data_IF_206363156034
#
_entry.id   IF_206363156034
#
_cell.length_a   1.000
_cell.length_b   1.000
_cell.length_c   1.000
_cell.angle_alpha   90.00
_cell.angle_beta   90.00
_cell.angle_gamma   90.00
#
_symmetry.space_group_name_H-M   'P 1'
#
loop_
_entity.id
_entity.type
_entity.pdbx_description
1 polymer ?
#
# COMPACT_ATOMS: atom_id res chain seq x y z
N UNK A 1 -26.52 34.01 -18.28
CA UNK A 1 -25.48 33.78 -17.20
C UNK A 1 -24.33 34.28 -17.84
N UNK A 2 -23.61 35.16 -16.60
CA UNK A 2 -22.14 35.52 -17.60
C UNK A 2 -21.33 34.30 -17.29
N UNK A 3 -20.82 34.55 -18.65
CA UNK A 3 -20.03 33.83 -19.30
C UNK A 3 -18.58 33.66 -17.91
N UNK A 4 -18.14 34.14 -17.43
CA UNK A 4 -17.04 34.35 -16.23
C UNK A 4 -17.19 33.60 -15.26
N UNK A 5 -18.84 33.45 -14.82
CA UNK A 5 -19.14 32.40 -14.04
C UNK A 5 -18.95 31.59 -14.09
N UNK A 6 -19.50 30.55 -15.55
CA UNK A 6 -19.96 29.60 -16.31
C UNK A 6 -18.24 29.04 -16.37
N UNK A 7 -17.03 29.63 -16.85
CA UNK A 7 -16.07 29.67 -16.83
C UNK A 7 -14.98 29.07 -15.47
N UNK A 8 -15.60 29.82 -14.48
CA UNK A 8 -15.07 29.71 -13.44
C UNK A 8 -15.20 28.53 -12.80
N UNK A 9 -16.50 27.84 -12.76
CA UNK A 9 -17.19 26.98 -12.22
C UNK A 9 -16.88 25.44 -12.83
N UNK A 10 -16.83 25.28 -14.46
CA UNK A 10 -15.76 25.06 -15.36
C UNK A 10 -14.41 24.76 -15.18
N UNK A 11 -13.37 25.42 -14.59
CA UNK A 11 -12.61 25.26 -14.23
C UNK A 11 -11.93 24.88 -13.00
N UNK A 12 -12.91 25.12 -11.97
CA UNK A 12 -13.18 24.90 -10.50
C UNK A 12 -13.79 22.85 -10.85
N UNK A 13 -14.28 22.86 -11.11
CA UNK A 13 -14.96 21.25 -11.59
C UNK A 13 -13.84 20.24 -11.99
N UNK A 14 -13.07 21.05 -13.21
CA UNK A 14 -12.32 20.29 -13.94
C UNK A 14 -11.22 20.00 -12.45
N UNK A 15 -10.54 20.32 -11.97
CA UNK A 15 -9.70 20.50 -10.65
C UNK A 15 -10.37 19.59 -9.64
N UNK A 16 -11.62 19.35 -9.44
CA UNK A 16 -12.68 18.63 -8.47
C UNK A 16 -13.16 17.18 -9.00
N UNK A 17 -12.54 16.72 -10.12
CA UNK A 17 -13.07 15.31 -10.93
C UNK A 17 -14.27 15.83 -11.21
N UNK A 18 -14.77 16.86 -11.98
CA UNK A 18 -16.24 16.90 -12.07
C UNK A 18 -17.26 17.50 -11.41
N UNK A 19 -16.87 17.86 -10.14
CA UNK A 19 -17.72 18.23 -9.18
C UNK A 19 -17.83 19.33 -8.47
N UNK A 20 -18.27 20.35 -7.64
CA UNK A 20 -18.21 21.30 -6.57
C UNK A 20 -19.47 21.72 -5.94
N UNK A 21 -18.88 22.21 -4.39
CA UNK A 21 -20.07 22.42 -3.44
C UNK A 21 -21.26 23.61 -4.03
N UNK A 22 -22.34 23.34 -3.15
CA UNK A 22 -23.14 24.78 -3.30
C UNK A 22 -22.52 25.56 -3.11
N UNK A 23 -21.46 25.79 -1.83
CA UNK A 23 -20.85 26.95 -1.06
C UNK A 23 -19.63 28.05 -2.08
N UNK A 24 -19.13 26.87 -3.19
CA UNK A 24 -18.38 27.29 -3.81
C UNK A 24 -18.90 27.42 -5.18
N UNK A 25 -20.13 27.17 -5.70
CA UNK A 25 -21.45 27.63 -6.42
C UNK A 25 -21.94 29.07 -5.95
N UNK A 26 -21.80 29.46 -4.89
CA UNK A 26 -22.32 30.35 -4.27
C UNK A 26 -21.16 31.28 -4.26
N UNK A 27 -20.00 31.13 -3.93
CA UNK A 27 -18.80 31.84 -3.84
C UNK A 27 -18.57 32.27 -5.57
N UNK A 28 -18.59 31.91 -6.45
CA UNK A 28 -18.11 32.51 -7.76
C UNK A 28 -19.32 33.09 -8.01
N UNK A 29 -20.92 33.55 -7.68
CA UNK A 29 -21.58 34.05 -8.47
C UNK A 29 -22.94 34.05 -8.15
N UNK A 30 -22.53 32.75 -8.19
CA UNK A 30 -24.51 32.03 -8.54
C UNK A 30 -24.95 32.24 -7.45
N UNK A 31 -26.92 32.88 -7.50
CA UNK A 31 -27.64 33.46 -6.88
C UNK A 31 -28.49 31.64 -6.50
N UNK A 32 -28.58 31.76 -5.25
CA UNK A 32 -29.33 30.00 -4.68
C UNK A 32 -30.00 29.18 -5.96
N UNK A 33 -31.24 30.73 -6.24
CA UNK A 33 -32.53 30.14 -6.88
C UNK A 33 -31.84 29.75 -8.18
N UNK A 34 -30.44 30.32 -9.07
CA UNK A 34 -30.12 29.58 -10.29
C UNK A 34 -29.48 28.23 -9.94
N UNK A 35 -28.76 27.87 -9.02
CA UNK A 35 -28.27 26.82 -8.30
C UNK A 35 -29.81 25.69 -8.45
N UNK A 36 -30.69 25.93 -7.64
CA UNK A 36 -31.98 25.34 -7.54
C UNK A 36 -33.05 24.87 -8.83
N UNK A 37 -32.55 25.93 -9.72
CA UNK A 37 -33.56 25.31 -10.65
C UNK A 37 -32.48 24.45 -11.79
N UNK A 38 -31.01 24.85 -11.78
CA UNK A 38 -30.12 23.85 -12.77
C UNK A 38 -30.37 22.38 -12.36
N UNK A 39 -30.59 21.98 -10.93
CA UNK A 39 -30.37 20.77 -10.18
C UNK A 39 -32.74 20.33 -10.84
N UNK A 40 -33.38 21.29 -10.61
CA UNK A 40 -34.70 21.05 -10.76
C UNK A 40 -35.17 20.44 -12.26
N UNK A 41 -34.07 21.06 -12.93
CA UNK A 41 -34.10 21.43 -15.08
C UNK A 41 -32.99 20.18 -15.07
N UNK A 42 -32.48 19.59 -14.13
CA UNK A 42 -31.95 18.18 -14.38
C UNK A 42 -30.95 18.67 -15.53
N UNK A 43 -29.99 19.87 -15.43
CA UNK A 43 -28.81 19.94 -16.00
C UNK A 43 -28.02 19.94 -15.17
N UNK A 44 -27.79 20.18 -13.38
CA UNK A 44 -26.97 19.22 -12.43
C UNK A 44 -27.70 18.16 -11.79
N UNK A 45 -26.63 16.92 -11.53
CA UNK A 45 -27.19 16.01 -10.85
C UNK A 45 -26.53 16.28 -9.36
N UNK A 46 -27.30 15.76 -8.53
CA UNK A 46 -26.66 15.75 -6.75
C UNK A 46 -25.92 14.30 -6.62
N UNK A 47 -24.54 14.83 -6.73
CA UNK A 47 -23.57 14.17 -6.66
C UNK A 47 -23.18 13.66 -4.99
N UNK A 48 -23.55 14.51 -3.76
CA UNK A 48 -23.50 14.63 -2.93
C UNK A 48 -24.42 15.58 -2.06
N UNK A 49 -24.71 15.67 -0.43
CA UNK A 49 -25.33 16.69 -0.05
C UNK A 49 -24.67 17.86 -0.30
N UNK A 50 -25.30 19.20 -0.87
CA UNK A 50 -24.84 20.12 -1.21
C UNK A 50 -23.90 19.98 -2.29
N UNK A 51 -23.43 19.13 -2.42
CA UNK A 51 -22.24 18.68 -4.03
C UNK A 51 -23.07 18.15 -5.53
N UNK A 52 -22.38 18.85 -6.55
CA UNK A 52 -23.48 18.92 -7.83
C UNK A 52 -21.95 18.44 -8.94
N UNK A 53 -22.53 17.91 -9.83
CA UNK A 53 -21.74 17.57 -11.22
C UNK A 53 -22.88 18.07 -12.45
N UNK A 54 -22.38 18.28 -13.54
CA UNK A 54 -22.92 18.41 -14.32
C UNK A 54 -23.86 17.49 -15.05
N UNK A 55 -25.06 17.02 -15.53
CA UNK A 55 -25.59 16.05 -15.78
C UNK A 55 -24.58 15.18 -16.90
N UNK A 56 -24.76 13.89 -17.17
CA UNK A 56 -24.61 13.13 -18.33
C UNK A 56 -23.24 12.85 -18.11
N UNK A 57 -22.58 13.78 -16.80
CA UNK A 57 -21.12 13.37 -16.82
C UNK A 57 -20.63 12.02 -16.11
N UNK A 58 -20.02 10.81 -16.72
CA UNK A 58 -19.62 9.55 -15.84
C UNK A 58 -19.45 10.08 -14.68
N UNK A 59 -19.99 9.06 -13.76
CA UNK A 59 -19.60 8.80 -12.35
C UNK A 59 -18.35 7.89 -12.33
N UNK A 60 -17.31 8.62 -11.66
CA UNK A 60 -16.08 7.52 -11.61
C UNK A 60 -15.46 7.62 -9.77
N UNK A 61 -14.66 6.78 -9.45
CA UNK A 61 -14.06 6.81 -8.05
C UNK A 61 -13.76 7.93 -7.98
N UNK A 62 -13.28 8.41 -8.14
CA UNK A 62 -12.21 9.92 -7.91
C UNK A 62 -13.49 11.11 -7.82
N UNK A 63 -14.41 11.28 -8.86
CA UNK A 63 -15.86 12.11 -8.43
C UNK A 63 -16.40 11.60 -7.26
N UNK A 64 -16.76 10.54 -7.10
CA UNK A 64 -17.55 10.10 -5.75
C UNK A 64 -16.50 10.28 -4.77
N UNK A 65 -15.25 9.83 -4.38
CA UNK A 65 -14.50 10.29 -3.23
C UNK A 65 -14.45 11.57 -2.77
N UNK A 66 -13.99 12.81 -4.07
CA UNK A 66 -14.50 14.14 -4.44
C UNK A 66 -15.86 14.75 -3.42
N UNK A 67 -16.72 14.43 -3.92
CA UNK A 67 -18.20 14.59 -3.56
C UNK A 67 -18.01 14.34 -2.31
N UNK A 68 -17.80 13.32 -1.64
CA UNK A 68 -17.67 12.73 -0.20
C UNK A 68 -17.03 13.83 0.55
N UNK A 69 -15.77 14.58 0.11
CA UNK A 69 -14.62 15.42 1.06
C UNK A 69 -15.24 16.17 0.89
N UNK A 70 -16.12 16.80 -0.41
CA UNK A 70 -16.90 18.52 -0.28
C UNK A 70 -18.10 18.61 0.24
N UNK A 71 -18.89 17.21 1.05
CA UNK A 71 -20.15 17.11 1.55
C UNK A 71 -19.39 17.48 2.79
N UNK A 72 -18.56 17.21 3.36
CA UNK A 72 -18.22 17.76 5.11
C UNK A 72 -16.92 17.60 5.31
N UNK A 73 -16.42 17.48 6.60
CA UNK A 73 -14.96 17.58 6.35
C UNK A 73 -14.54 16.32 7.29
N UNK A 74 -14.57 16.05 5.68
CA UNK A 74 -13.61 14.45 5.64
C UNK A 74 -12.74 14.22 4.66
N UNK A 75 -11.64 13.24 4.88
CA UNK A 75 -10.54 13.15 3.93
C UNK A 75 -10.28 11.56 3.55
N UNK A 76 -9.93 11.59 2.50
CA UNK A 76 -9.50 10.60 2.10
C UNK A 76 -8.50 9.63 2.85
N UNK A 77 -8.92 8.41 3.15
CA UNK A 77 -8.11 7.51 4.60
C UNK A 77 -8.23 6.22 3.93
N UNK A 78 -7.24 5.21 4.80
CA UNK A 78 -7.50 4.05 4.42
C UNK A 78 -7.41 3.25 2.93
N UNK A 79 -8.19 2.40 2.62
CA UNK A 79 -8.00 2.06 1.33
C UNK A 79 -8.11 2.94 0.23
N UNK A 80 -8.44 4.30 0.27
CA UNK A 80 -8.73 5.48 -0.39
C UNK A 80 -7.69 5.88 -0.54
N UNK A 81 -6.66 6.05 0.33
CA UNK A 81 -5.71 7.21 0.57
C UNK A 81 -4.69 6.26 -0.17
N UNK A 82 -4.89 4.73 0.39
CA UNK A 82 -3.47 3.70 -0.32
C UNK A 82 -3.81 3.92 -1.91
N UNK A 83 -5.05 3.68 -2.16
CA UNK A 83 -4.92 3.78 -3.84
C UNK A 83 -4.66 5.20 -4.35
N UNK A 84 -5.17 6.11 -3.80
CA UNK A 84 -4.41 7.66 -4.05
C UNK A 84 -2.96 7.84 -4.37
N UNK A 85 -1.99 6.93 -3.30
CA UNK A 85 -0.62 6.77 -3.32
C UNK A 85 0.14 5.87 -4.13
N UNK A 86 -1.05 5.13 -4.79
CA UNK A 86 -0.54 4.02 -5.44
C UNK A 86 0.29 3.11 -4.77
N UNK A 87 -0.12 3.03 -3.38
CA UNK A 87 0.76 1.48 -2.56
C UNK A 87 0.32 0.05 -3.39
N UNK A 88 1.24 -0.69 -3.57
CA UNK A 88 1.27 -1.98 -3.97
C UNK A 88 -0.29 -2.94 -3.43
N UNK A 89 -1.27 -3.22 -4.77
CA UNK A 89 -2.34 -3.82 -5.16
C UNK A 89 -3.05 -3.27 -4.46
N UNK A 90 -3.54 -2.00 -4.21
CA UNK A 90 -4.36 -1.26 -3.83
C UNK A 90 -5.22 -0.37 -5.28
N UNK A 91 -6.54 -0.91 -5.03
CA UNK A 91 -7.07 -0.36 -6.07
C UNK A 91 -8.25 0.46 -5.76
N UNK A 92 -9.27 1.14 -6.63
CA UNK A 92 -10.06 2.45 -6.38
C UNK A 92 -11.54 1.87 -6.33
N UNK A 93 -11.74 0.51 -5.84
CA UNK A 93 -12.81 0.23 -5.34
C UNK A 93 -13.85 0.63 -4.73
N UNK A 94 -12.93 0.94 -3.35
CA UNK A 94 -14.04 1.64 -1.92
C UNK A 94 -13.40 2.84 -2.03
N UNK A 95 -14.98 3.77 -1.59
CA UNK A 95 -14.57 4.81 -1.04
C UNK A 95 -14.40 4.83 0.34
N UNK A 96 -13.78 5.42 1.22
CA UNK A 96 -13.36 5.05 2.42
C UNK A 96 -12.67 6.37 2.47
N UNK A 97 -13.37 7.17 4.02
CA UNK A 97 -12.70 8.49 4.32
C UNK A 97 -13.04 8.23 5.73
N UNK A 98 -11.91 9.40 6.53
CA UNK A 98 -11.72 9.44 8.28
C UNK A 98 -12.61 11.19 8.19
N UNK A 99 -13.61 11.54 8.94
CA UNK A 99 -13.89 12.46 9.54
C UNK A 99 -13.56 12.46 10.80
N UNK A 100 -13.61 14.22 11.32
CA UNK A 100 -13.30 13.99 12.99
C UNK A 100 -14.65 13.54 13.86
N UNK A 101 -14.47 13.04 15.02
CA UNK A 101 -15.20 12.56 15.96
C UNK A 101 -16.84 13.26 15.77
N UNK A 102 -17.72 12.44 15.79
CA UNK A 102 -19.10 12.93 16.01
C UNK A 102 -19.60 13.83 14.14
N UNK A 103 -18.67 13.79 13.12
CA UNK A 103 -18.68 14.41 12.09
C UNK A 103 -19.72 13.23 10.67
N UNK A 104 -19.28 12.28 11.25
CA UNK A 104 -19.35 11.45 10.02
C UNK A 104 -20.81 11.46 9.80
N UNK A 105 -20.87 11.09 8.10
CA UNK A 105 -22.35 10.59 7.54
C UNK A 105 -22.23 9.38 7.50
N UNK A 106 -23.88 8.90 7.16
CA UNK A 106 -23.97 7.92 6.62
C UNK A 106 -24.21 8.08 5.20
N UNK A 107 -23.93 7.32 4.55
CA UNK A 107 -24.22 6.91 3.04
C UNK A 107 -23.59 5.49 2.85
N UNK A 108 -24.45 4.97 1.90
CA UNK A 108 -24.32 3.27 1.69
C UNK A 108 -23.32 3.04 0.90
N UNK A 109 -22.88 3.25 0.41
CA UNK A 109 -21.58 3.48 -0.87
C UNK A 109 -20.12 3.84 0.00
N UNK A 110 -20.13 4.52 1.09
CA UNK A 110 -19.10 5.18 1.75
C UNK A 110 -18.86 4.07 2.91
N UNK A 111 -17.33 3.87 3.14
CA UNK A 111 -16.75 3.34 4.79
C UNK A 111 -16.20 5.02 5.60
N UNK A 112 -16.84 5.06 6.44
CA UNK A 112 -16.75 6.17 6.85
C UNK A 112 -15.60 5.71 8.92
N UNK A 113 -14.79 6.13 8.39
CA UNK A 113 -14.08 6.17 9.95
C UNK A 113 -14.06 7.07 10.89
N UNK A 114 -13.91 7.27 12.14
CA UNK A 114 -13.63 8.61 13.26
C UNK A 114 -12.14 8.85 13.51
N UNK A 115 -11.61 9.41 13.32
CA UNK A 115 -10.70 9.94 13.96
C UNK A 115 -10.90 11.10 15.31
N UNK A 116 -10.25 11.44 16.71
CA UNK A 116 -10.53 11.88 17.53
C UNK A 116 -8.89 12.76 17.16
N UNK A 117 -7.73 12.17 16.45
CA UNK A 117 -6.57 12.78 16.23
C UNK A 117 -6.05 13.19 14.97
N UNK A 118 -6.66 13.94 13.88
CA UNK A 118 -6.36 14.23 12.89
C UNK A 118 -5.87 15.10 12.56
N UNK A 119 -5.03 16.00 13.00
CA UNK A 119 -3.55 16.71 12.56
C UNK A 119 -3.23 16.90 11.03
N UNK A 120 -3.41 18.37 11.09
CA UNK A 120 -3.16 19.41 9.27
C UNK A 120 -1.96 18.56 9.03
N UNK A 121 -1.18 18.23 9.81
CA UNK A 121 0.23 17.30 9.53
C UNK A 121 0.07 16.25 8.68
N UNK A 122 -0.71 15.76 8.80
CA UNK A 122 -1.12 14.12 8.58
C UNK A 122 -1.76 14.24 7.68
N UNK A 123 -2.50 15.15 6.89
CA UNK A 123 -3.41 15.35 5.53
C UNK A 123 -2.35 16.61 4.58
N UNK A 124 -3.02 16.45 3.30
CA UNK A 124 -2.17 16.67 2.18
C UNK A 124 -3.44 16.89 1.31
N UNK A 125 -2.82 17.19 0.12
CA UNK A 125 -4.26 17.39 -0.79
C UNK A 125 -2.95 16.69 -1.89
N UNK A 126 -3.55 15.51 -3.03
CA UNK A 126 -3.09 14.83 -4.27
C UNK A 126 -4.55 15.17 -5.11
N UNK A 127 -3.81 15.66 -6.79
CA UNK A 127 -4.72 15.90 -7.29
C UNK A 127 -6.20 16.37 -7.37
N UNK A 128 -5.94 17.49 -6.55
CA UNK A 128 -7.45 18.11 -5.57
C UNK A 128 -8.29 17.82 -4.70
N UNK A 129 -7.54 16.14 -4.11
CA UNK A 129 -8.24 15.21 -2.68
C UNK A 129 -7.87 15.39 -1.91
N UNK A 130 -8.19 15.82 -0.88
CA UNK A 130 -7.31 15.49 0.59
C UNK A 130 -7.99 14.71 1.21
N UNK A 131 -6.48 13.60 1.72
CA UNK A 131 -6.03 12.85 1.87
C UNK A 131 -5.21 12.12 3.13
N UNK A 132 -5.13 11.75 3.98
CA UNK A 132 -4.20 11.07 4.77
C UNK A 132 -2.43 10.80 3.91
N UNK A 133 -1.38 12.15 4.83
CA UNK A 133 -0.42 11.28 4.12
C UNK A 133 0.24 9.71 4.50
N UNK A 134 1.09 9.16 3.74
CA UNK A 134 1.30 7.89 3.96
C UNK A 134 1.41 6.85 5.32
N UNK A 135 2.32 7.58 5.66
CA UNK A 135 2.61 7.22 7.70
C UNK A 135 1.56 7.35 8.40
N UNK A 136 0.39 8.38 8.16
CA UNK A 136 -1.33 8.52 8.46
C UNK A 136 -1.80 7.11 7.81
N UNK A 137 -1.50 6.95 7.00
CA UNK A 137 -2.28 5.85 5.69
C UNK A 137 -1.83 4.59 5.96
N UNK A 138 -0.62 4.21 6.35
CA UNK A 138 -0.21 2.95 7.23
C UNK A 138 -0.76 2.36 8.58
N UNK A 139 -0.70 3.37 8.90
CA UNK A 139 -1.20 3.20 10.68
C UNK A 139 -2.77 3.38 10.25
N UNK A 140 -3.67 3.60 9.57
CA UNK A 140 -4.94 3.56 9.46
C UNK A 140 -5.42 2.34 9.07
N UNK A 141 -4.96 1.71 8.18
CA UNK A 141 -4.84 0.55 7.24
C UNK A 141 -4.64 -0.91 8.43
N UNK A 142 -4.36 -0.71 9.79
CA UNK A 142 -4.42 -1.79 10.35
C UNK A 142 -5.68 -2.33 10.69
N UNK A 143 -6.71 -1.31 11.04
CA UNK A 143 -8.10 -1.68 11.28
C UNK A 143 -9.00 -2.36 10.05
N UNK A 144 -8.02 -2.49 8.89
CA UNK A 144 -8.93 -2.93 7.69
C UNK A 144 -7.83 -4.07 7.47
N UNK A 145 -6.96 -4.11 7.12
CA UNK A 145 -5.71 -5.48 7.26
C UNK A 145 -5.33 -6.35 7.81
N UNK A 146 -4.88 -7.74 7.74
CA UNK A 146 -3.72 -8.18 8.63
C UNK A 146 -2.63 -7.97 8.57
N UNK A 147 -1.59 -8.49 9.10
CA UNK A 147 -0.47 -7.95 9.58
C UNK A 147 0.72 -8.18 8.48
N UNK A 148 0.24 -9.19 7.49
CA UNK A 148 0.96 -9.18 6.48
C UNK A 148 0.62 -8.60 5.30
N UNK A 149 -0.40 -8.00 5.10
CA UNK A 149 -0.80 -6.75 3.97
C UNK A 149 -0.29 -5.48 5.17
N UNK A 150 -0.34 -5.26 6.04
CA UNK A 150 0.26 -3.74 6.40
C UNK A 150 1.58 -3.55 6.17
N UNK A 151 2.36 -5.11 6.61
CA UNK A 151 3.82 -5.39 6.80
C UNK A 151 4.30 -4.89 5.04
N UNK A 152 3.37 -5.56 4.26
CA UNK A 152 4.16 -5.03 2.23
C UNK A 152 3.83 -3.58 2.58
N UNK A 153 2.76 -3.32 2.58
CA UNK A 153 2.90 -2.06 2.42
C UNK A 153 3.46 -0.34 3.59
N UNK A 154 3.67 -1.10 4.66
CA UNK A 154 5.00 -0.39 5.20
C UNK A 154 6.01 -0.31 4.41
N UNK A 155 6.82 -1.66 3.96
CA UNK A 155 7.99 -2.41 3.18
C UNK A 155 7.80 -0.92 2.03
N UNK A 156 6.12 -1.24 1.41
CA UNK A 156 6.66 -0.12 -0.10
C UNK A 156 6.93 1.29 0.29
N UNK A 157 6.27 1.47 1.58
CA UNK A 157 6.63 3.35 2.11
C UNK A 157 8.08 3.61 2.38
N UNK A 158 8.94 2.43 3.31
CA UNK A 158 9.88 2.73 3.37
C UNK A 158 10.66 2.19 1.94
N UNK A 159 10.52 2.21 1.10
CA UNK A 159 11.40 1.71 0.08
C UNK A 159 11.14 3.27 -0.61
N UNK A 160 10.22 3.71 -0.69
CA UNK A 160 9.90 5.23 -1.52
C UNK A 160 10.20 6.12 -0.69
N UNK A 161 10.98 5.79 0.70
CA UNK A 161 11.38 7.00 1.88
C UNK A 161 10.54 7.80 1.85
N UNK A 162 9.24 7.52 2.48
CA UNK A 162 7.60 8.60 2.30
C UNK A 162 7.96 8.36 4.01
N UNK A 163 8.45 7.82 4.89
CA UNK A 163 9.03 7.55 6.36
C UNK A 163 9.60 6.12 6.70
N UNK A 164 10.41 6.62 7.73
CA UNK A 164 11.22 5.62 8.42
C UNK A 164 10.55 4.68 9.66
N UNK A 165 11.36 3.58 9.74
CA UNK A 165 10.66 2.77 10.83
C UNK A 165 10.57 3.29 12.55
N UNK A 166 11.67 4.18 11.99
CA UNK A 166 11.98 5.26 14.03
C UNK A 166 10.40 6.32 13.77
N UNK A 167 9.97 7.01 12.61
CA UNK A 167 8.76 7.56 12.13
C UNK A 167 7.50 7.13 12.55
N UNK A 168 7.49 5.65 12.22
CA UNK A 168 6.30 5.05 12.36
C UNK A 168 5.82 4.83 13.76
N UNK A 169 7.14 3.93 14.35
CA UNK A 169 6.95 3.77 15.21
C UNK A 169 6.54 5.10 16.94
N UNK A 170 7.35 6.15 16.49
CA UNK A 170 7.16 7.41 17.49
C UNK A 170 5.64 8.10 16.99
N UNK A 171 4.71 7.37 16.10
CA UNK A 171 3.66 8.39 15.23
C UNK A 171 2.85 7.23 16.01
N UNK A 172 3.07 5.93 15.98
CA UNK A 172 2.16 5.17 16.71
C UNK A 172 2.07 5.16 18.32
N UNK A 173 2.84 5.10 19.00
CA UNK A 173 3.00 5.87 20.25
C UNK A 173 2.12 6.65 20.29
N UNK A 174 2.45 7.71 19.73
CA UNK A 174 1.70 9.54 19.73
C UNK A 174 0.00 9.53 20.00
N UNK A 175 0.12 8.24 19.06
CA UNK A 175 -1.70 8.32 18.78
C UNK A 175 -2.43 7.31 19.99
N UNK A 176 -1.48 6.72 20.97
CA UNK A 176 -2.13 6.07 21.96
C UNK A 176 -1.70 4.65 21.74
N UNK A 177 -0.99 4.25 20.81
CA UNK A 177 -0.02 2.78 20.40
C UNK A 177 -1.19 1.62 21.01
N UNK A 178 -1.49 1.17 21.75
CA UNK A 178 -2.33 -0.67 22.40
C UNK A 178 -3.74 -0.07 22.24
N UNK A 179 -4.30 1.28 22.38
CA UNK A 179 -5.63 1.46 22.60
C UNK A 179 -6.61 1.77 21.63
N UNK A 180 -6.12 2.19 20.40
CA UNK A 180 -5.87 2.08 18.92
C UNK A 180 -6.81 1.16 18.33
N UNK A 181 -7.93 1.19 17.85
CA UNK A 181 -8.44 0.16 16.60
C UNK A 181 -7.53 -0.13 15.66
N UNK A 182 -6.90 -1.37 15.46
CA UNK A 182 -5.70 -2.07 14.47
C UNK A 182 -4.50 -1.74 15.11
N UNK A 183 -4.28 -1.37 16.03
CA UNK A 183 -3.01 -0.73 16.61
C UNK A 183 -1.65 -2.34 17.31
N UNK A 184 -2.75 -3.17 17.12
CA UNK A 184 -1.91 -4.91 17.38
C UNK A 184 -1.91 -5.27 15.96
N UNK A 185 -2.28 -4.88 14.81
CA UNK A 185 -1.68 -5.08 13.86
C UNK A 185 -0.61 -4.34 13.44
N UNK A 186 -0.32 -2.83 14.13
CA UNK A 186 0.90 -2.64 13.17
C UNK A 186 1.80 -2.49 14.30
N UNK A 187 1.60 -3.15 15.62
CA UNK A 187 2.67 -2.85 16.56
C UNK A 187 3.51 -4.42 16.38
N UNK A 188 2.85 -5.60 15.64
CA UNK A 188 3.42 -6.68 15.60
C UNK A 188 4.46 -6.79 13.97
N UNK A 189 4.18 -5.44 12.98
CA UNK A 189 5.16 -4.61 12.06
C UNK A 189 6.06 -4.12 12.51
N UNK A 190 5.90 -3.34 13.73
CA UNK A 190 7.20 -2.92 14.38
C UNK A 190 7.86 -3.87 14.82
N UNK A 191 7.30 -4.91 15.85
CA UNK A 191 8.41 -5.67 15.86
C UNK A 191 9.25 -6.46 15.39
N UNK A 192 8.25 -7.16 14.05
CA UNK A 192 8.95 -7.69 12.96
C UNK A 192 10.22 -6.73 12.73
N UNK A 193 9.94 -5.57 12.83
CA UNK A 193 10.96 -4.62 11.85
C UNK A 193 12.45 -4.19 12.99
N UNK A 194 11.81 -4.46 14.20
CA UNK A 194 12.93 -4.30 15.35
C UNK A 194 13.72 -5.30 15.71
N UNK A 195 13.54 -6.86 14.93
CA UNK A 195 14.71 -7.89 15.43
C UNK A 195 15.73 -7.64 14.37
N UNK A 196 16.13 -6.59 14.25
CA UNK A 196 17.58 -6.37 13.64
C UNK A 196 17.56 -6.60 11.62
N UNK A 197 16.14 -6.72 11.39
CA UNK A 197 15.83 -7.44 9.60
C UNK A 197 16.58 -6.25 9.47
N UNK A 198 17.56 -6.45 8.46
CA UNK A 198 17.69 -5.49 6.66
C UNK A 198 16.49 -5.14 6.08
N UNK A 199 16.51 -4.00 5.60
CA UNK A 199 15.03 -3.63 4.69
C UNK A 199 15.25 -4.47 3.69
N UNK A 200 14.02 -5.28 3.39
CA UNK A 200 13.75 -6.31 2.08
C UNK A 200 14.03 -4.64 0.63
N UNK A 201 14.52 -5.10 -0.14
CA UNK A 201 14.39 -4.67 -1.89
C UNK A 201 13.06 -4.58 -2.04
N UNK A 202 12.21 -5.54 -1.91
CA UNK A 202 11.10 -5.51 -2.75
C UNK A 202 9.81 -5.87 -2.21
N UNK A 203 8.92 -6.46 -2.83
CA UNK A 203 7.48 -6.97 -2.74
C UNK A 203 7.54 -8.33 -2.05
N UNK A 204 8.07 -8.97 -3.26
CA UNK A 204 8.84 -10.35 -3.47
C UNK A 204 9.29 -10.70 -2.34
N UNK A 205 10.29 -10.37 -2.32
CA UNK A 205 11.40 -10.05 -0.70
C UNK A 205 10.08 -10.48 0.74
N UNK A 206 9.57 -9.33 0.75
CA UNK A 206 8.70 -9.24 1.62
C UNK A 206 7.92 -10.45 1.59
N UNK A 207 7.15 -11.26 1.05
CA UNK A 207 6.08 -12.14 0.84
C UNK A 207 6.82 -13.20 0.45
N UNK A 208 7.77 -13.53 0.63
CA UNK A 208 9.04 -14.53 0.20
C UNK A 208 9.44 -14.70 1.77
N UNK A 209 9.54 -13.83 2.45
CA UNK A 209 9.62 -13.86 3.98
C UNK A 209 8.37 -14.51 4.85
N UNK A 210 7.41 -13.81 4.41
CA UNK A 210 6.32 -14.67 5.08
C UNK A 210 5.95 -15.38 4.98
N UNK A 211 6.12 -16.44 3.85
CA UNK A 211 6.10 -17.39 3.05
C UNK A 211 7.24 -18.39 4.41
N UNK A 212 7.90 -17.84 4.17
CA UNK A 212 8.66 -18.74 4.92
C UNK A 212 8.33 -19.11 6.62
N UNK A 213 8.20 -17.62 6.76
CA UNK A 213 7.84 -17.44 8.25
C UNK A 213 6.34 -18.59 8.57
N UNK A 214 5.45 -18.63 7.63
CA UNK A 214 4.04 -19.12 7.31
C UNK A 214 4.36 -20.74 7.56
N UNK A 215 5.75 -21.30 6.75
CA UNK A 215 5.95 -22.25 6.70
C UNK A 215 6.94 -23.13 7.71
N UNK A 216 7.22 -22.10 8.76
CA UNK A 216 7.80 -22.61 9.94
C UNK A 216 9.45 -22.67 9.92
N UNK A 217 10.17 -22.36 8.60
CA UNK A 217 11.22 -22.71 7.90
C UNK A 217 11.84 -21.57 9.04
N UNK A 218 13.46 -21.60 8.92
CA UNK A 218 14.46 -21.04 9.84
C UNK A 218 14.29 -19.78 8.95
N UNK A 219 14.66 -18.25 9.46
CA UNK A 219 14.54 -17.22 9.20
C UNK A 219 16.23 -16.70 8.44
N UNK A 220 16.08 -16.85 6.71
CA UNK A 220 17.18 -16.46 6.49
C UNK A 220 17.97 -14.88 6.59
N UNK A 221 19.15 -15.04 5.77
CA UNK A 221 19.73 -13.57 5.92
C UNK A 221 19.12 -12.66 4.89
N UNK A 222 18.79 -11.69 5.22
CA UNK A 222 18.58 -10.88 3.99
C UNK A 222 19.79 -10.17 3.19
N UNK A 223 19.87 -9.68 2.08
CA UNK A 223 20.77 -8.66 1.63
C UNK A 223 22.32 -9.73 1.90
N UNK A 224 22.54 -10.88 2.05
CA UNK A 224 23.63 -11.23 2.04
C UNK A 224 24.67 -11.33 1.29
N UNK A 225 25.82 -10.46 1.90
CA UNK A 225 26.83 -10.25 0.95
C UNK A 225 28.15 -11.83 0.80
N UNK A 226 28.62 -12.01 -0.54
CA UNK A 226 29.62 -12.95 -0.49
C UNK A 226 30.61 -12.74 -0.69
N UNK A 227 31.73 -12.67 -0.37
CA UNK A 227 33.26 -12.95 -0.80
C UNK A 227 33.87 -14.02 -1.07
N UNK A 228 35.10 -13.73 -1.76
CA UNK A 228 36.30 -14.77 -2.02
C UNK A 228 37.45 -14.29 -2.17
N UNK A 229 38.19 -14.39 -0.48
CA UNK A 229 38.97 -14.11 -0.17
C UNK A 229 38.70 -12.27 0.80
N UNK A 230 38.79 -11.50 -0.16
CA UNK A 230 38.88 -10.06 -0.16
C UNK A 230 37.96 -9.75 -1.09
N UNK A 231 37.84 -10.76 -2.13
CA UNK A 231 37.11 -10.05 -3.54
C UNK A 231 35.41 -9.98 -3.37
N UNK A 232 34.65 -9.17 -3.09
CA UNK A 232 33.28 -8.79 -3.28
C UNK A 232 32.36 -10.03 -4.68
N UNK A 233 32.01 -11.20 -4.26
CA UNK A 233 31.11 -11.97 -5.06
C UNK A 233 29.63 -11.16 -5.62
N UNK A 234 29.01 -11.30 -4.88
CA UNK A 234 27.94 -11.08 -4.77
C UNK A 234 26.97 -10.97 -3.79
N UNK A 235 25.77 -10.15 -3.94
CA UNK A 235 24.66 -9.95 -2.65
C UNK A 235 23.52 -10.73 -3.39
N UNK A 236 23.42 -11.66 -2.40
CA UNK A 236 22.05 -12.30 -2.32
C UNK A 236 20.87 -11.91 -1.63
N UNK A 237 19.85 -12.32 -2.36
CA UNK A 237 18.61 -11.56 -1.84
C UNK A 237 18.37 -12.17 -0.59
N UNK A 238 18.54 -13.71 -0.31
CA UNK A 238 18.28 -14.33 0.99
C UNK A 238 19.56 -15.71 0.88
N UNK A 239 19.94 -15.93 1.88
CA UNK A 239 20.97 -17.07 2.42
C UNK A 239 20.76 -17.57 3.57
N UNK A 240 20.83 -18.78 3.46
CA UNK A 240 21.28 -20.09 4.61
C UNK A 240 22.68 -20.09 5.11
N UNK A 241 23.32 -18.94 5.32
CA UNK A 241 25.14 -19.33 4.89
C UNK A 241 25.82 -20.30 5.77
N UNK A 242 25.35 -21.37 7.21
CA UNK A 242 25.38 -22.25 7.62
C UNK A 242 25.06 -23.80 6.44
N UNK A 243 23.97 -23.36 5.48
CA UNK A 243 23.70 -24.89 4.95
C UNK A 243 24.43 -24.24 3.36
N UNK A 244 25.15 -23.61 3.39
CA UNK A 244 25.76 -22.79 1.75
C UNK A 244 24.60 -22.53 0.65
N UNK A 245 23.21 -22.21 1.11
CA UNK A 245 22.06 -22.39 0.46
C UNK A 245 21.94 -20.33 0.08
N UNK A 246 21.91 -20.11 -1.29
CA UNK A 246 21.60 -19.11 -1.47
C UNK A 246 20.28 -18.93 -2.41
N UNK A 247 19.49 -18.21 -2.43
CA UNK A 247 18.30 -17.34 -2.71
C UNK A 247 18.32 -15.94 -3.37
N UNK A 248 17.51 -16.64 -4.75
CA UNK A 248 17.32 -15.18 -5.59
C UNK A 248 16.36 -14.89 -5.96
N UNK A 249 15.78 -13.72 -5.99
CA UNK A 249 14.12 -13.75 -6.24
C UNK A 249 14.41 -12.79 -7.16
N UNK A 250 13.74 -12.87 -8.91
CA UNK A 250 13.41 -12.52 -9.76
C UNK A 250 12.01 -11.68 -10.02
N UNK A 251 11.93 -10.36 -9.76
CA UNK A 251 10.94 -9.59 -10.44
C UNK A 251 10.45 -9.37 -11.63
N UNK A 252 9.16 -8.74 -12.01
CA UNK A 252 8.59 -9.04 -13.12
C UNK A 252 9.55 -7.78 -14.12
N UNK A 253 10.28 -7.04 -13.39
CA UNK A 253 10.73 -5.92 -13.53
C UNK A 253 12.32 -5.48 -14.32
N UNK A 254 12.84 -6.90 -14.39
CA UNK A 254 13.88 -7.57 -15.29
C UNK A 254 13.79 -7.86 -16.39
N UNK A 255 13.38 -7.36 -17.55
CA UNK A 255 13.80 -7.53 -18.59
C UNK A 255 15.02 -6.53 -19.29
N UNK A 256 16.20 -7.01 -18.77
CA UNK A 256 17.25 -6.26 -18.57
C UNK A 256 18.13 -7.17 -20.00
N UNK A 257 18.73 -6.34 -20.50
CA UNK A 257 19.66 -6.57 -21.92
C UNK A 257 20.78 -7.66 -21.75
N UNK A 258 20.89 -8.22 -22.73
CA UNK A 258 22.28 -9.39 -22.59
C UNK A 258 23.14 -9.57 -22.50
N UNK A 259 23.84 -8.35 -21.85
CA UNK A 259 24.99 -7.76 -21.15
C UNK A 259 24.46 -8.20 -19.54
N UNK A 260 23.09 -7.89 -19.16
CA UNK A 260 23.40 -8.33 -17.79
C UNK A 260 23.15 -9.73 -17.40
N UNK A 261 22.48 -10.36 -18.72
CA UNK A 261 22.86 -12.20 -18.66
C UNK A 261 23.91 -12.76 -18.11
N UNK A 262 24.92 -12.06 -18.94
CA UNK A 262 26.20 -12.53 -19.01
C UNK A 262 27.02 -12.44 -17.62
N UNK A 263 27.09 -11.30 -17.14
CA UNK A 263 27.20 -10.92 -15.82
C UNK A 263 26.62 -11.90 -14.52
N UNK A 264 25.07 -12.49 -14.86
CA UNK A 264 24.71 -12.86 -13.93
C UNK A 264 25.11 -14.35 -14.01
N UNK A 265 25.04 -15.07 -14.86
CA UNK A 265 26.12 -16.02 -15.22
C UNK A 265 27.23 -16.72 -14.68
N UNK A 266 28.09 -15.45 -14.84
CA UNK A 266 29.85 -15.19 -14.17
C UNK A 266 29.33 -15.20 -12.56
N UNK A 267 28.40 -14.50 -11.96
CA UNK A 267 28.18 -14.58 -10.40
C UNK A 267 27.58 -15.95 -10.19
N UNK A 268 27.22 -16.39 -10.54
CA UNK A 268 26.38 -17.66 -10.02
C UNK A 268 27.12 -18.76 -10.22
N UNK A 269 28.30 -18.96 -11.31
CA UNK A 269 29.69 -20.04 -11.30
C UNK A 269 30.34 -19.93 -9.81
N UNK A 270 30.24 -18.11 -9.92
CA UNK A 270 31.46 -17.95 -8.51
C UNK A 270 30.40 -18.50 -7.26
N UNK A 271 29.58 -18.46 -7.30
CA UNK A 271 28.92 -18.67 -5.72
C UNK A 271 28.78 -19.95 -5.85
N UNK A 272 28.72 -20.86 -6.87
CA UNK A 272 28.61 -22.65 -6.80
C UNK A 272 30.03 -23.27 -6.58
N UNK A 273 30.69 -22.15 -6.82
CA UNK A 273 32.21 -22.68 -7.02
C UNK A 273 32.79 -22.53 -5.60
N UNK A 274 32.44 -21.54 -4.82
CA UNK A 274 31.98 -21.42 -3.21
C UNK A 274 31.23 -22.17 -2.61
N UNK A 275 30.83 -23.41 -3.16
CA UNK A 275 30.11 -24.23 -2.53
C UNK A 275 28.54 -23.73 -2.61
N UNK A 276 28.25 -22.49 -2.61
CA UNK A 276 26.67 -22.79 -2.59
C UNK A 276 25.75 -23.21 -3.69
N UNK A 277 24.84 -23.63 -3.01
CA UNK A 277 23.59 -24.17 -3.92
C UNK A 277 22.60 -22.78 -4.20
N UNK A 278 22.40 -22.45 -5.34
CA UNK A 278 21.57 -21.47 -5.66
C UNK A 278 20.17 -21.69 -5.78
N UNK A 279 18.95 -21.56 -5.57
CA UNK A 279 17.60 -21.41 -5.76
C UNK A 279 17.31 -20.01 -6.31
N UNK A 280 16.47 -19.74 -7.25
CA UNK A 280 15.51 -18.60 -8.31
C UNK A 280 14.28 -19.37 -8.25
N UNK A 281 13.80 -17.69 -7.79
CA UNK A 281 12.28 -18.10 -7.35
C UNK A 281 11.66 -16.69 -8.22
N UNK A 282 10.88 -16.80 -9.20
CA UNK A 282 9.83 -15.92 -9.61
C UNK A 282 8.65 -15.61 -8.62
N UNK A 283 8.57 -14.24 -9.33
CA UNK A 283 7.27 -13.99 -8.65
C UNK A 283 5.84 -15.02 -8.66
N UNK A 284 5.37 -15.57 -9.66
CA UNK A 284 4.70 -16.44 -10.06
C UNK A 284 5.01 -17.64 -8.96
N UNK A 285 6.54 -18.38 -8.71
CA UNK A 285 6.46 -19.02 -7.86
C UNK A 285 6.24 -18.92 -6.48
N UNK A 286 6.42 -17.71 -5.86
CA UNK A 286 5.93 -17.08 -4.81
C UNK A 286 4.70 -17.17 -4.51
N UNK A 287 3.53 -16.95 -5.75
CA UNK A 287 2.57 -16.44 -5.61
C UNK A 287 1.44 -17.46 -6.30
N UNK A 288 1.84 -18.22 -6.87
CA UNK A 288 0.96 -19.45 -7.09
C UNK A 288 1.38 -20.63 -6.85
N UNK A 289 2.61 -21.03 -6.83
CA UNK A 289 2.98 -22.29 -6.08
C UNK A 289 3.49 -22.10 -5.10
N UNK A 290 3.20 -21.28 -3.63
CA UNK A 290 4.22 -21.20 -2.67
C UNK A 290 4.85 -22.58 -2.01
N UNK A 291 3.68 -23.32 -1.99
CA UNK A 291 4.36 -24.90 -1.62
C UNK A 291 5.20 -25.27 -2.22
N UNK A 292 5.54 -25.22 -3.44
CA UNK A 292 6.72 -25.71 -3.93
C UNK A 292 8.34 -24.65 -3.63
N UNK A 293 8.22 -23.37 -3.55
CA UNK A 293 8.77 -22.97 -3.12
C UNK A 293 9.48 -23.25 -1.63
N UNK A 294 8.50 -23.85 -0.86
CA UNK A 294 8.60 -24.42 0.88
C UNK A 294 9.56 -25.68 0.70
N UNK A 295 8.89 -26.41 -0.27
CA UNK A 295 9.22 -27.93 -0.12
C UNK A 295 10.76 -27.94 -0.92
N UNK A 296 11.30 -27.33 -2.08
CA UNK A 296 12.38 -26.49 -2.37
C UNK A 296 13.70 -26.19 -1.03
N UNK A 297 13.18 -25.67 -0.59
CA UNK A 297 13.99 -25.00 0.59
C UNK A 297 14.08 -25.77 1.81
N UNK A 298 12.92 -26.48 1.54
CA UNK A 298 12.92 -27.38 3.13
C UNK A 298 14.10 -28.60 2.76
N UNK A 299 13.98 -29.16 1.35
CA UNK A 299 14.71 -30.33 0.66
C UNK A 299 16.41 -30.04 0.92
N UNK A 300 16.64 -28.55 1.19
CA UNK A 300 18.23 -28.59 1.43
C UNK A 300 18.34 -27.98 2.86
N UNK A 301 17.54 -27.62 3.98
CA UNK A 301 17.86 -27.69 5.11
C UNK A 301 17.80 -28.34 5.98
N UNK A 302 18.96 -29.27 6.33
CA UNK A 302 19.18 -30.60 7.13
C UNK A 302 17.99 -30.21 8.63
N UNK A 303 17.63 -31.53 8.99
CA UNK A 303 17.31 -31.46 10.34
C UNK A 303 15.46 -31.09 10.27
N UNK A 304 15.18 -30.99 9.56
CA UNK A 304 13.62 -30.31 9.53
C UNK A 304 13.05 -31.61 9.53
N UNK A 305 11.98 -31.90 10.12
CA UNK A 305 11.07 -33.39 10.48
C UNK A 305 10.08 -33.24 8.88
N UNK A 306 9.59 -34.22 8.58
CA UNK A 306 8.72 -34.57 7.21
C UNK A 306 7.44 -33.74 7.68
N UNK A 307 7.14 -33.45 8.71
CA UNK A 307 5.58 -32.90 9.29
C UNK A 307 5.27 -31.76 8.09
N UNK A 308 6.11 -31.06 7.32
CA UNK A 308 5.32 -30.01 6.56
C UNK A 308 4.78 -30.28 5.50
N UNK A 309 4.71 -31.68 4.97
CA UNK A 309 3.93 -32.30 4.06
C UNK A 309 2.70 -32.30 4.11
N UNK A 310 1.88 -32.13 5.85
CA UNK A 310 0.57 -32.04 6.20
C UNK A 310 -0.11 -30.96 6.13
N UNK A 311 0.58 -29.62 6.37
CA UNK A 311 0.28 -28.28 6.21
C UNK A 311 -0.47 -28.22 4.55
N UNK A 312 0.23 -28.62 3.98
CA UNK A 312 -0.24 -28.64 2.10
C UNK A 312 -2.05 -29.57 1.61
N UNK A 313 -2.09 -30.22 2.82
CA UNK A 313 -3.42 -31.14 2.95
C UNK A 313 -4.55 -30.69 3.41
N UNK A 314 -4.49 -29.47 3.89
CA UNK A 314 -5.56 -28.88 4.99
C UNK A 314 -6.10 -27.80 4.28
N UNK A 315 -6.02 -27.17 3.13
CA UNK A 315 -6.71 -26.20 2.63
C UNK A 315 -6.91 -26.26 1.21
N UNK A 316 -7.85 -27.74 0.48
CA UNK A 316 -8.26 -27.80 -0.34
C UNK A 316 -9.76 -28.11 0.02
#
# INVERSE_FOLDING_TARGET
>A
MNRTIQDALSQLSARQHGVFSRAQALHAGLHPSAIDRRVSTGKWDIADRAVYRVAGTPATWHQRLMAVCLAGPAVASHRSAAALWNFVDCDQRIVEVTALRHRRRRARDVVWHESGHLDRAEVTVLDGLPLTRPLRTVLDLGVVYAVERVEELVDDGLRRGWFSTTDLRRRWEQLGGALRPGSRVVRSVLDRKAAGTRPVGSILETRFRQLVRRAGLPEPLAQYEVYDGDDFVARIDFAYPQFSLAIELDGEERHAARSARQGDARRERRLVRLGFRVLRFHWDDVHKTPHDVVRDIAALLPGQPDAFMDVANRSS
#
